data_IF_492602378894
#
_entry.id   IF_492602378894
#
_cell.length_a   1.000
_cell.length_b   1.000
_cell.length_c   1.000
_cell.angle_alpha   90.00
_cell.angle_beta   90.00
_cell.angle_gamma   90.00
#
_symmetry.space_group_name_H-M   'P 1'
#
loop_
_entity.id
_entity.type
_entity.pdbx_description
1 polymer ?
#
# COMPACT_ATOMS: atom_id res chain seq x y z
N UNK A 1 5.48 3.61 -20.88
CA UNK A 1 4.95 2.81 -19.60
C UNK A 1 6.15 2.41 -18.63
N UNK A 2 5.88 2.75 -16.87
CA UNK A 2 6.53 2.41 -16.28
C UNK A 2 6.83 1.38 -16.06
N UNK A 3 8.02 0.16 -16.32
CA UNK A 3 8.32 -1.03 -15.94
C UNK A 3 7.49 -1.52 -14.73
N UNK A 4 7.05 -2.50 -14.50
CA UNK A 4 6.80 -2.83 -13.21
C UNK A 4 8.12 -3.41 -12.20
N UNK A 5 7.90 -3.28 -10.90
CA UNK A 5 8.72 -3.21 -9.94
C UNK A 5 8.48 -5.37 -9.72
N UNK A 6 9.74 -5.99 -9.42
CA UNK A 6 9.24 -7.71 -9.17
C UNK A 6 8.54 -7.36 -7.69
N UNK A 7 8.56 -6.05 -7.29
CA UNK A 7 7.01 -6.40 -5.94
C UNK A 7 5.90 -5.53 -5.73
N UNK A 8 5.55 -5.46 -6.87
CA UNK A 8 4.44 -5.04 -7.09
C UNK A 8 3.22 -6.03 -7.50
N UNK A 9 2.31 -5.79 -6.86
CA UNK A 9 0.86 -6.02 -7.22
C UNK A 9 -0.29 -5.18 -7.96
N UNK A 10 -0.75 -5.70 -8.51
CA UNK A 10 -2.21 -4.94 -8.99
C UNK A 10 -3.05 -4.77 -8.11
N UNK A 11 -4.44 -3.59 -8.94
CA UNK A 11 -5.44 -3.90 -7.78
C UNK A 11 -6.55 -4.77 -7.66
N UNK A 12 -6.53 -5.51 -8.79
CA UNK A 12 -7.03 -7.06 -8.74
C UNK A 12 -6.78 -7.90 -8.24
N UNK A 13 -5.24 -8.04 -7.53
CA UNK A 13 -4.98 -9.16 -6.72
C UNK A 13 -5.32 -8.50 -5.38
N UNK A 14 -4.77 -7.33 -4.78
CA UNK A 14 -5.51 -6.75 -3.64
C UNK A 14 -7.25 -7.02 -3.57
N UNK A 15 -7.69 -6.93 -4.37
CA UNK A 15 -9.51 -6.98 -4.84
C UNK A 15 -9.20 -8.19 -3.95
N UNK A 16 -8.65 -9.51 -5.13
CA UNK A 16 -8.82 -10.77 -4.43
C UNK A 16 -8.61 -11.10 -3.27
N UNK A 17 -7.24 -10.33 -2.75
CA UNK A 17 -7.22 -10.69 -0.99
C UNK A 17 -7.84 -10.44 0.20
N UNK A 18 -8.71 -9.08 -0.35
CA UNK A 18 -9.76 -8.82 0.23
C UNK A 18 -11.31 -9.19 0.19
N UNK A 19 -11.92 -9.67 -0.94
CA UNK A 19 -12.48 -10.96 -1.33
C UNK A 19 -12.32 -12.06 -0.47
N UNK A 20 -11.15 -12.46 -0.57
CA UNK A 20 -11.29 -14.03 -0.04
C UNK A 20 -10.77 -13.85 1.31
N UNK A 21 -10.78 -12.79 2.27
CA UNK A 21 -10.33 -12.29 3.72
C UNK A 21 -8.97 -13.07 3.81
N UNK A 22 -8.38 -12.67 3.16
CA UNK A 22 -6.87 -12.96 3.28
C UNK A 22 -6.57 -12.81 4.82
N UNK A 23 -4.90 -13.04 5.31
CA UNK A 23 -4.77 -12.29 6.32
C UNK A 23 -3.88 -11.96 5.82
N UNK A 24 -3.73 -10.36 5.92
CA UNK A 24 -2.39 -9.74 5.63
C UNK A 24 -2.67 -8.17 5.74
N UNK A 25 -1.72 -6.91 6.11
CA UNK A 25 -1.93 -5.93 6.80
C UNK A 25 -1.65 -4.90 5.09
N UNK A 26 -2.91 -4.01 5.20
CA UNK A 26 -2.57 -2.79 4.09
C UNK A 26 -2.13 -1.51 4.70
N UNK A 27 -0.98 -1.20 4.32
CA UNK A 27 -0.52 0.17 4.60
C UNK A 27 -0.68 1.28 4.16
N UNK A 28 -1.18 2.25 4.52
CA UNK A 28 -1.18 3.91 3.62
C UNK A 28 0.49 4.16 4.14
N UNK A 29 0.62 4.91 3.20
CA UNK A 29 2.21 5.63 3.48
C UNK A 29 1.47 7.51 2.88
N UNK A 30 0.79 7.71 2.75
CA UNK A 30 0.72 9.11 2.30
C UNK A 30 0.11 9.71 3.87
N UNK A 31 -0.65 11.01 3.27
CA UNK A 31 -0.53 12.43 4.97
C UNK A 31 -1.88 12.09 4.97
N UNK A 32 -1.95 12.31 6.67
CA UNK A 32 -3.47 12.22 7.31
C UNK A 32 -4.25 12.65 6.22
N UNK A 33 -4.09 13.92 5.81
CA UNK A 33 -5.11 14.73 4.91
C UNK A 33 -5.65 13.98 3.80
N UNK A 34 -4.89 12.92 3.08
CA UNK A 34 -5.04 12.44 2.32
C UNK A 34 -5.83 11.03 2.52
N UNK A 35 -5.99 10.62 3.88
CA UNK A 35 -6.48 9.90 3.90
C UNK A 35 -8.13 10.35 4.23
N UNK A 36 -8.18 11.75 4.84
CA UNK A 36 -9.65 12.25 4.80
C UNK A 36 -10.07 12.13 3.64
N UNK A 37 -9.73 12.60 2.55
CA UNK A 37 -10.24 12.65 1.13
C UNK A 37 -10.91 11.35 0.67
N UNK A 38 -9.96 10.42 0.75
CA UNK A 38 -10.31 8.83 0.71
C UNK A 38 -9.68 7.56 1.05
N UNK A 39 -9.94 6.60 1.53
CA UNK A 39 -8.93 5.62 2.06
C UNK A 39 -9.71 4.39 2.13
N UNK A 40 -8.52 3.50 2.00
CA UNK A 40 -9.36 1.72 1.93
C UNK A 40 -8.99 0.83 2.84
N UNK A 41 -9.27 1.82 4.39
CA UNK A 41 -9.10 1.40 5.71
C UNK A 41 -8.08 0.89 6.08
N UNK A 42 -6.82 1.31 5.12
CA UNK A 42 -5.43 0.72 5.90
C UNK A 42 -5.23 1.29 7.12
N UNK A 43 -3.87 0.84 7.59
CA UNK A 43 -3.34 1.24 8.62
C UNK A 43 -2.00 2.41 7.94
N UNK A 44 -2.92 3.94 8.64
CA UNK A 44 -2.30 5.20 8.39
C UNK A 44 -0.36 4.90 8.97
N UNK A 45 0.57 5.22 7.81
CA UNK A 45 1.93 5.14 8.64
C UNK A 45 2.70 6.28 7.17
N UNK A 46 2.70 7.60 7.65
CA UNK A 46 3.08 8.46 6.42
C UNK A 46 4.57 8.44 6.44
N UNK A 47 5.24 7.93 4.92
CA UNK A 47 6.22 7.41 4.81
C UNK A 47 7.69 8.23 5.32
N UNK A 48 7.23 9.35 5.74
CA UNK A 48 8.49 10.45 6.35
C UNK A 48 8.29 9.40 8.15
N UNK A 49 7.26 9.15 8.65
CA UNK A 49 7.35 8.42 9.97
C UNK A 49 7.79 6.44 9.90
N UNK A 50 7.74 6.48 8.95
CA UNK A 50 8.05 5.05 8.65
C UNK A 50 9.23 4.41 9.20
N UNK A 51 10.36 5.02 9.17
CA UNK A 51 11.74 4.80 9.52
C UNK A 51 11.61 4.49 11.06
N UNK A 52 10.94 5.57 11.76
CA UNK A 52 11.31 5.34 13.47
C UNK A 52 9.95 4.49 13.87
N UNK A 53 8.83 3.72 13.08
CA UNK A 53 7.37 3.39 13.59
C UNK A 53 7.48 1.97 12.81
N UNK A 54 8.74 1.16 12.17
CA UNK A 54 9.33 -0.05 11.57
C UNK A 54 8.65 -1.35 12.88
N UNK A 55 8.79 -0.86 14.51
CA UNK A 55 8.48 -1.97 15.39
C UNK A 55 7.11 -1.97 15.88
N UNK A 56 5.91 -1.09 15.04
CA UNK A 56 4.50 -1.57 14.96
C UNK A 56 3.92 -2.31 14.28
N UNK A 57 4.81 -2.83 13.30
CA UNK A 57 4.47 -3.99 12.17
C UNK A 57 5.42 -5.48 12.72
N UNK A 58 4.60 -6.45 12.07
CA UNK A 58 5.38 -7.24 11.92
C UNK A 58 5.89 -8.11 10.71
N UNK A 59 6.87 -8.06 11.24
CA UNK A 59 8.07 -8.62 10.00
C UNK A 59 8.14 -10.11 9.11
N UNK A 60 7.10 -10.73 9.47
CA UNK A 60 6.45 -12.12 8.96
C UNK A 60 4.98 -11.68 8.46
N UNK A 61 4.51 -10.68 8.51
CA UNK A 61 2.74 -10.16 8.25
C UNK A 61 3.36 -9.85 6.32
N UNK A 62 2.48 -10.72 5.72
CA UNK A 62 2.55 -10.19 4.52
C UNK A 62 1.76 -8.70 4.48
N UNK A 63 2.20 -7.57 3.55
CA UNK A 63 2.32 -6.37 3.81
C UNK A 63 2.00 -5.96 2.40
N UNK A 64 0.35 -5.02 1.99
CA UNK A 64 0.70 -4.67 1.01
C UNK A 64 0.62 -2.74 1.24
N UNK A 65 1.42 -1.95 0.69
CA UNK A 65 1.54 -0.58 0.57
C UNK A 65 1.08 -0.15 -0.32
N UNK A 66 0.64 0.96 -0.05
CA UNK A 66 -0.05 2.10 -0.86
C UNK A 66 0.36 3.44 -0.95
N UNK A 67 -0.03 4.14 -1.93
CA UNK A 67 0.20 5.52 -1.76
C UNK A 67 -0.71 6.09 -2.81
N UNK A 68 -0.73 7.55 -3.32
CA UNK A 68 -1.72 8.04 -3.99
C UNK A 68 -1.71 7.05 -5.27
N UNK A 69 -0.66 7.10 -6.42
CA UNK A 69 -0.27 6.47 -7.71
C UNK A 69 1.06 5.79 -7.86
N UNK A 70 1.67 5.14 -6.54
CA UNK A 70 2.68 3.92 -6.40
C UNK A 70 4.39 4.33 -6.27
N UNK A 71 4.62 5.87 -5.82
CA UNK A 71 5.71 6.27 -6.03
C UNK A 71 6.31 6.06 -4.80
N UNK A 72 6.16 6.29 -3.28
CA UNK A 72 5.79 6.94 -2.28
C UNK A 72 6.13 5.43 -1.77
N UNK A 73 4.54 4.44 -1.78
CA UNK A 73 4.87 3.19 -1.76
C UNK A 73 5.66 2.17 -2.02
N UNK A 74 6.35 2.63 -3.28
CA UNK A 74 7.52 1.72 -3.40
C UNK A 74 8.84 1.97 -2.88
N UNK A 75 8.95 3.23 -2.30
CA UNK A 75 10.11 3.70 -1.67
C UNK A 75 10.20 2.91 -0.53
N UNK A 76 8.67 2.67 0.09
CA UNK A 76 8.26 2.15 1.37
C UNK A 76 8.52 0.89 1.37
N UNK A 77 8.23 0.08 0.62
CA UNK A 77 8.84 -1.24 0.04
C UNK A 77 10.70 -1.59 0.17
N UNK A 78 11.08 -0.74 0.05
CA UNK A 78 12.53 -1.06 -0.28
C UNK A 78 12.55 -1.01 1.12
N UNK A 79 12.69 0.17 2.09
CA UNK A 79 12.64 0.60 3.31
C UNK A 79 12.32 -0.43 4.19
N UNK A 80 11.11 -1.38 4.04
CA UNK A 80 10.61 -2.65 4.69
C UNK A 80 11.17 -3.71 4.34
N UNK A 81 12.09 -4.06 2.73
CA UNK A 81 12.69 -5.15 2.87
C UNK A 81 13.92 -4.77 3.59
N UNK A 82 14.52 -3.85 3.53
CA UNK A 82 16.22 -3.46 3.54
C UNK A 82 16.18 -3.69 5.19
N UNK A 83 14.59 -3.95 6.11
CA UNK A 83 14.83 -3.72 7.60
C UNK A 83 14.12 -5.34 8.06
N UNK A 84 14.22 -5.65 6.27
CA UNK A 84 13.98 -7.70 7.27
C UNK A 84 12.81 -8.43 6.80
N UNK A 85 11.74 -6.91 6.57
CA UNK A 85 10.28 -7.88 6.03
C UNK A 85 10.27 -8.10 4.45
N UNK A 86 10.16 -9.28 4.88
CA UNK A 86 10.30 -10.05 3.43
C UNK A 86 9.33 -10.48 2.56
N UNK A 87 8.02 -10.47 3.13
CA UNK A 87 6.92 -10.39 2.32
C UNK A 87 5.54 -9.38 2.04
N UNK A 88 6.81 -8.07 1.61
CA UNK A 88 6.46 -6.38 1.18
C UNK A 88 5.80 -6.69 -0.48
N UNK A 89 5.03 -6.06 -0.50
CA UNK A 89 4.45 -5.31 -2.19
C UNK A 89 4.00 -4.47 -2.20
N UNK A 90 4.51 -3.77 -3.22
CA UNK A 90 3.52 -2.59 -3.92
C UNK A 90 2.26 -2.57 -4.59
N UNK A 91 1.39 -2.02 -4.09
CA UNK A 91 0.43 -2.12 -4.68
C UNK A 91 0.67 -0.33 -6.07
N UNK A 92 0.61 -1.22 -7.78
CA UNK A 92 0.88 -0.96 -8.42
C UNK A 92 -0.20 0.44 -8.99
N UNK A 93 0.16 1.69 -9.22
CA UNK A 93 -1.22 2.51 -9.34
C UNK A 93 -1.53 3.00 -8.20
N UNK A 94 -1.55 2.71 -7.48
CA UNK A 94 -1.98 3.01 -5.91
C UNK A 94 -3.58 3.03 -5.25
N UNK A 95 -3.70 4.13 -4.95
CA UNK A 95 -5.41 4.13 -4.83
C UNK A 95 -6.38 4.78 -6.03
N UNK A 96 -5.28 5.90 -6.80
CA UNK A 96 -5.59 6.33 -8.04
C UNK A 96 -6.54 4.86 -9.10
N UNK A 97 -5.46 3.94 -9.36
CA UNK A 97 -6.00 2.52 -10.05
C UNK A 97 -6.94 1.97 -9.51
N UNK A 98 -6.74 1.66 -7.81
CA UNK A 98 -7.96 1.13 -7.19
C UNK A 98 -9.16 1.85 -7.53
N UNK A 99 -9.34 3.37 -7.29
CA UNK A 99 -10.62 3.81 -7.75
C UNK A 99 -10.98 3.64 -9.03
N UNK A 100 -10.48 3.74 -10.54
CA UNK A 100 -10.62 3.75 -12.02
C UNK A 100 -11.16 2.28 -11.88
N UNK A 101 -10.89 1.67 -11.59
CA UNK A 101 -11.10 0.25 -12.19
C UNK A 101 -11.34 -0.78 -10.87
N UNK A 102 -11.77 -0.80 -9.64
CA UNK A 102 -12.18 -1.30 -8.65
C UNK A 102 -13.61 -0.40 -7.91
N UNK A 103 -13.21 0.43 -7.48
CA UNK A 103 -14.12 1.14 -6.66
C UNK A 103 -14.20 2.66 -7.27
N UNK A 104 -15.08 2.82 -7.99
CA UNK A 104 -15.05 4.62 -8.35
C UNK A 104 -16.00 5.57 -7.95
N UNK A 105 -16.62 4.91 -6.92
CA UNK A 105 -17.55 5.31 -5.69
C UNK A 105 -16.57 6.67 -4.65
N UNK A 106 -15.74 6.10 -4.89
CA UNK A 106 -14.29 6.95 -3.67
C UNK A 106 -13.58 8.03 -4.66
N UNK A 107 -13.54 9.24 -3.72
CA UNK A 107 -13.31 10.79 -4.81
C UNK A 107 -11.54 10.55 -5.19
N UNK A 108 -11.32 10.50 -6.04
CA UNK A 108 -10.08 11.00 -7.00
C UNK A 108 -9.60 12.53 -6.36
N UNK A 109 -7.88 12.38 -6.36
CA UNK A 109 -7.79 13.61 -6.16
C UNK A 109 -6.26 14.13 -6.57
#
# INVERSE_FOLDING_TARGET
MAAQSPWDISVEELKKLRDEHADFTLLDVREPREYQICHLDGTLVPLGQLPGRLDELDRNAHIVVHCRSGGRSANAVKVLRGAGFANVWNLNGGILAWIERIDPSLTPY
#
